data_IF_133982750409
#
_entry.id   IF_133982750409
#
_cell.length_a   1.000
_cell.length_b   1.000
_cell.length_c   1.000
_cell.angle_alpha   90.00
_cell.angle_beta   90.00
_cell.angle_gamma   90.00
#
_symmetry.space_group_name_H-M   'P 1'
#
loop_
_entity.id
_entity.type
_entity.pdbx_description
1 polymer ?
#
# COMPACT_ATOMS: atom_id res chain seq x y z
N UNK A 1 -7.55 26.12 -20.57
CA UNK A 1 -6.42 24.52 -20.76
C UNK A 1 -5.90 24.79 -18.77
N UNK A 2 -6.14 23.52 -18.02
CA UNK A 2 -5.36 23.57 -16.69
C UNK A 2 -4.01 22.65 -17.13
N UNK A 3 -2.86 23.97 -17.30
CA UNK A 3 -1.90 23.34 -17.43
C UNK A 3 -1.52 21.73 -16.32
N UNK A 4 -1.19 20.67 -16.94
CA UNK A 4 -0.90 19.35 -16.38
C UNK A 4 0.59 19.45 -15.12
N UNK A 5 0.83 20.22 -14.25
CA UNK A 5 2.19 20.65 -14.03
C UNK A 5 2.94 19.56 -13.53
N UNK A 6 3.79 19.39 -14.65
CA UNK A 6 5.29 18.47 -14.37
C UNK A 6 5.43 18.38 -13.08
N UNK A 7 5.59 16.94 -12.41
CA UNK A 7 5.71 15.99 -11.54
C UNK A 7 6.92 16.71 -10.57
N UNK A 8 6.86 17.73 -9.45
CA UNK A 8 7.63 17.71 -8.96
C UNK A 8 8.93 16.79 -8.51
N UNK A 9 10.01 16.07 -9.03
CA UNK A 9 11.58 15.20 -8.39
C UNK A 9 11.05 15.11 -7.05
N UNK A 10 11.43 13.59 -6.78
CA UNK A 10 11.12 13.17 -5.30
C UNK A 10 12.07 14.02 -4.38
N UNK A 11 13.15 14.33 -4.51
CA UNK A 11 13.61 15.74 -3.49
C UNK A 11 13.03 16.77 -3.76
N UNK A 12 12.73 17.75 -4.41
CA UNK A 12 11.78 18.67 -4.04
C UNK A 12 10.17 18.33 -2.64
N UNK A 13 9.99 17.03 -2.62
CA UNK A 13 8.95 16.55 -2.54
C UNK A 13 9.20 16.14 -0.50
N UNK A 14 10.70 16.39 -0.24
CA UNK A 14 11.29 16.10 0.77
C UNK A 14 11.60 17.18 1.09
N UNK A 15 12.20 17.88 0.54
CA UNK A 15 12.51 19.60 0.94
C UNK A 15 11.07 20.25 1.10
N UNK A 16 9.99 20.02 0.76
CA UNK A 16 8.25 20.74 1.14
C UNK A 16 8.00 20.02 2.43
N UNK A 17 8.51 19.16 2.51
CA UNK A 17 7.94 18.10 3.75
C UNK A 17 8.76 18.69 4.91
N UNK A 18 10.17 18.57 5.21
CA UNK A 18 10.72 19.52 5.49
C UNK A 18 10.57 21.31 6.10
N UNK A 19 10.35 21.32 5.24
CA UNK A 19 9.73 22.89 5.86
C UNK A 19 8.47 23.05 6.20
N UNK A 20 7.24 22.71 5.82
CA UNK A 20 6.54 22.27 6.20
C UNK A 20 6.07 21.43 7.72
N UNK A 21 6.91 20.47 7.82
CA UNK A 21 7.55 19.89 9.80
C UNK A 21 7.74 21.23 10.21
N UNK A 22 9.35 22.07 9.88
CA UNK A 22 9.64 23.16 10.64
C UNK A 22 8.48 24.44 10.79
N UNK A 23 7.66 24.63 10.01
CA UNK A 23 7.09 25.77 10.12
C UNK A 23 6.19 25.33 11.41
N UNK A 24 5.49 24.12 10.88
CA UNK A 24 4.29 23.53 12.01
C UNK A 24 4.64 23.10 13.54
N UNK A 25 6.09 23.04 13.21
CA UNK A 25 7.07 22.88 15.30
C UNK A 25 7.14 24.00 15.49
N UNK A 26 7.19 25.03 14.71
CA UNK A 26 7.74 26.05 15.18
C UNK A 26 6.44 27.06 16.07
N UNK A 27 5.48 26.38 15.42
CA UNK A 27 3.89 26.68 15.89
C UNK A 27 3.10 26.25 17.49
N UNK A 28 3.98 25.01 17.57
CA UNK A 28 3.70 24.58 18.39
C UNK A 28 4.71 24.51 19.86
N UNK A 29 6.18 25.48 19.52
CA UNK A 29 7.12 25.72 20.21
C UNK A 29 6.92 27.49 20.65
N UNK A 30 5.98 28.00 20.40
CA UNK A 30 5.46 29.37 20.55
C UNK A 30 4.09 28.97 21.24
N UNK A 31 3.65 27.51 21.93
CA UNK A 31 2.57 27.53 22.62
C UNK A 31 3.33 27.88 24.41
N UNK A 32 2.17 27.79 25.59
CA UNK A 32 2.95 28.52 26.87
C UNK A 32 3.58 27.08 27.39
N UNK A 33 4.33 27.81 28.33
CA UNK A 33 5.61 25.99 28.93
C UNK A 33 4.57 25.28 29.76
N UNK A 34 3.23 25.46 30.04
CA UNK A 34 2.64 24.61 31.36
C UNK A 34 2.22 23.56 30.43
N UNK A 35 2.05 22.78 29.23
CA UNK A 35 1.43 21.99 28.69
C UNK A 35 1.96 20.66 29.14
N UNK A 36 1.28 19.39 29.16
CA UNK A 36 1.59 18.39 29.43
C UNK A 36 2.44 17.68 28.13
N UNK A 37 3.56 16.73 28.30
CA UNK A 37 4.28 16.24 27.47
C UNK A 37 3.32 15.44 26.54
N UNK A 38 2.58 14.45 27.36
CA UNK A 38 2.05 13.80 26.62
C UNK A 38 0.67 14.39 25.27
N UNK A 39 0.47 15.20 25.70
CA UNK A 39 0.07 16.35 24.91
C UNK A 39 0.26 16.71 23.83
N UNK A 40 1.80 17.44 24.24
CA UNK A 40 2.85 17.96 23.14
C UNK A 40 3.05 16.70 22.60
N UNK A 41 3.03 15.70 22.65
CA UNK A 41 3.92 14.68 21.59
C UNK A 41 2.71 14.36 20.89
N UNK A 42 1.44 14.24 21.73
CA UNK A 42 0.16 13.90 20.13
C UNK A 42 -0.11 14.84 19.30
N UNK A 43 0.47 16.20 19.64
CA UNK A 43 0.59 17.49 18.65
C UNK A 43 1.59 17.11 17.67
N UNK A 44 2.25 17.03 18.15
CA UNK A 44 3.77 16.83 17.36
C UNK A 44 3.39 15.32 16.51
N UNK A 45 3.18 14.39 16.85
CA UNK A 45 2.74 13.28 15.56
C UNK A 45 1.59 13.67 15.43
N UNK A 46 1.04 14.44 15.33
CA UNK A 46 -0.51 14.77 14.74
C UNK A 46 -0.07 15.50 13.30
N UNK A 47 0.60 16.41 13.63
CA UNK A 47 1.13 17.42 13.25
C UNK A 47 2.13 17.04 11.74
N UNK A 48 2.89 15.64 11.90
CA UNK A 48 4.27 14.92 11.32
C UNK A 48 3.19 14.33 10.25
N UNK A 49 2.14 13.45 10.71
CA UNK A 49 1.07 12.63 9.77
C UNK A 49 0.06 13.74 9.07
N UNK A 50 -0.07 14.92 9.27
CA UNK A 50 -0.51 16.06 8.60
C UNK A 50 0.49 16.83 7.53
N UNK A 51 1.73 16.11 7.99
CA UNK A 51 2.64 16.86 6.44
C UNK A 51 2.83 15.81 5.83
N UNK A 52 3.33 14.87 6.53
CA UNK A 52 3.37 13.42 5.20
C UNK A 52 2.12 13.13 4.44
N UNK A 53 0.67 13.45 4.86
CA UNK A 53 -0.26 13.01 4.37
C UNK A 53 -0.40 14.21 2.70
N UNK A 54 -0.05 15.64 2.83
CA UNK A 54 -0.18 16.42 2.34
C UNK A 54 0.97 16.51 1.03
N UNK A 55 1.86 16.23 1.68
CA UNK A 55 3.49 16.07 0.86
C UNK A 55 3.47 14.68 0.33
N UNK A 56 3.12 13.52 0.37
CA UNK A 56 3.18 12.22 0.27
C UNK A 56 1.78 12.31 -1.24
N UNK A 57 2.49 12.23 -2.55
CA UNK A 57 1.54 11.96 -3.62
C UNK A 57 1.42 10.51 -3.35
N UNK A 58 0.29 10.21 -2.92
CA UNK A 58 -0.29 8.81 -3.29
C UNK A 58 0.53 8.07 -4.67
N UNK A 59 1.26 7.85 -4.81
CA UNK A 59 1.67 7.00 -6.49
C UNK A 59 0.47 5.99 -6.94
N UNK A 60 -0.48 6.99 -7.62
CA UNK A 60 -1.29 6.31 -8.33
C UNK A 60 -0.54 4.66 -9.08
N UNK A 61 -1.29 3.56 -8.10
CA UNK A 61 -0.19 2.73 -8.56
C UNK A 61 -1.21 1.80 -9.90
N UNK A 62 -2.07 2.87 -10.31
CA UNK A 62 -2.74 2.11 -11.58
C UNK A 62 -1.90 2.21 -12.78
N UNK A 63 -1.29 1.12 -12.88
CA UNK A 63 -0.59 0.73 -14.30
C UNK A 63 -1.23 1.23 -15.40
N UNK A 64 -0.91 2.09 -16.37
CA UNK A 64 -1.74 2.62 -17.16
C UNK A 64 -1.18 1.65 -18.39
N UNK A 65 -2.54 0.92 -18.78
CA UNK A 65 -2.57 -0.28 -19.39
C UNK A 65 -3.40 0.07 -20.65
N UNK A 66 -3.53 1.20 -21.14
CA UNK A 66 -4.21 1.65 -22.41
C UNK A 66 -3.00 2.85 -22.86
N UNK A 67 -2.62 2.56 -24.07
CA UNK A 67 -2.31 4.08 -24.68
C UNK A 67 -2.48 4.86 -25.39
N UNK A 68 -2.02 6.16 -25.22
CA UNK A 68 -2.32 7.08 -25.64
C UNK A 68 -3.21 7.54 -26.89
N UNK A 69 -3.04 6.49 -27.99
CA UNK A 69 -3.87 6.53 -28.49
C UNK A 69 -5.39 6.22 -28.63
N UNK A 70 -5.27 4.89 -27.72
CA UNK A 70 -6.42 4.38 -26.91
C UNK A 70 -7.11 5.43 -26.40
N UNK A 71 -6.83 6.37 -25.44
CA UNK A 71 -7.81 7.45 -24.42
C UNK A 71 -7.77 9.17 -25.29
N UNK A 72 -7.10 8.87 -26.58
CA UNK A 72 -7.59 10.35 -27.46
C UNK A 72 -9.21 9.67 -27.78
N UNK A 73 -8.99 8.45 -28.94
CA UNK A 73 -10.19 7.77 -29.16
C UNK A 73 -11.22 7.87 -27.86
N UNK A 74 -11.32 7.78 -26.83
CA UNK A 74 -11.82 7.79 -25.96
C UNK A 74 -12.40 9.39 -25.52
N UNK A 75 -11.76 9.91 -25.69
CA UNK A 75 -11.77 11.59 -25.79
C UNK A 75 -12.43 12.07 -27.26
N UNK A 76 -12.05 11.83 -28.21
CA UNK A 76 -12.64 12.12 -29.46
C UNK A 76 -14.70 11.19 -28.77
N UNK A 77 -14.79 10.25 -28.60
CA UNK A 77 -16.20 9.50 -28.04
C UNK A 77 -16.93 10.82 -27.44
N UNK A 78 -16.19 11.26 -26.63
CA UNK A 78 -16.78 11.96 -25.01
C UNK A 78 -17.02 13.36 -26.25
N UNK A 79 -16.21 13.60 -27.00
CA UNK A 79 -16.44 15.28 -27.72
C UNK A 79 -17.76 15.05 -28.62
N UNK A 80 -17.88 13.45 -29.24
CA UNK A 80 -18.95 13.40 -30.50
C UNK A 80 -20.05 13.36 -29.43
N UNK A 81 -20.11 13.42 -28.36
CA UNK A 81 -21.46 12.77 -27.55
C UNK A 81 -21.88 14.45 -26.88
N UNK A 82 -20.99 15.12 -26.87
CA UNK A 82 -21.42 16.52 -26.39
C UNK A 82 -21.81 17.19 -27.37
N UNK A 83 -21.43 17.54 -28.58
CA UNK A 83 -21.16 18.53 -29.69
C UNK A 83 -22.56 18.14 -30.66
N UNK A 84 -23.31 16.82 -31.07
CA UNK A 84 -24.62 16.92 -31.58
C UNK A 84 -25.10 15.44 -31.50
N UNK A 85 -26.44 15.86 -32.01
CA UNK A 85 -27.66 14.39 -32.20
C UNK A 85 -27.26 13.97 -32.93
N UNK A 86 -26.10 12.01 -32.77
CA UNK A 86 -25.57 11.84 -33.12
C UNK A 86 -25.70 11.01 -34.22
N UNK A 87 -24.62 10.67 -35.28
CA UNK A 87 -24.46 9.93 -36.16
C UNK A 87 -24.39 8.64 -35.94
N UNK A 88 -25.63 7.78 -35.62
CA UNK A 88 -25.37 6.15 -34.74
C UNK A 88 -24.32 5.64 -35.29
N UNK A 89 -23.82 5.96 -36.75
CA UNK A 89 -22.93 5.06 -37.58
C UNK A 89 -21.77 5.36 -36.90
N UNK A 90 -21.38 6.24 -36.98
CA UNK A 90 -20.31 6.98 -36.22
C UNK A 90 -19.93 6.58 -34.89
N UNK A 91 -20.81 6.65 -33.80
CA UNK A 91 -20.16 6.49 -32.43
C UNK A 91 -20.31 4.79 -32.65
N UNK A 92 -20.72 4.29 -33.73
CA UNK A 92 -20.67 2.48 -33.08
C UNK A 92 -19.33 1.96 -33.97
N UNK A 93 -18.82 2.89 -35.06
CA UNK A 93 -17.81 2.73 -35.48
C UNK A 93 -16.29 3.13 -34.89
N UNK A 94 -16.20 4.34 -33.75
CA UNK A 94 -15.64 4.39 -32.67
C UNK A 94 -15.82 3.60 -31.25
N UNK A 95 -17.17 3.36 -30.85
CA UNK A 95 -17.23 2.28 -29.82
C UNK A 95 -16.40 0.99 -30.27
N UNK A 96 -16.29 0.46 -31.53
CA UNK A 96 -15.64 -0.90 -32.45
C UNK A 96 -14.20 -0.55 -31.93
N UNK A 97 -13.43 0.26 -32.27
CA UNK A 97 -12.35 0.86 -32.69
C UNK A 97 -12.08 1.14 -31.36
N UNK A 98 -12.57 1.76 -30.63
CA UNK A 98 -11.99 1.57 -29.17
C UNK A 98 -12.00 0.59 -28.26
N UNK A 99 -12.69 -0.63 -28.48
CA UNK A 99 -13.14 -1.89 -27.90
C UNK A 99 -11.97 -2.45 -28.43
N UNK A 100 -11.53 -2.66 -29.51
CA UNK A 100 -10.59 -3.40 -30.30
C UNK A 100 -8.83 -2.68 -30.01
N UNK A 101 -8.79 -1.99 -29.72
CA UNK A 101 -7.80 -0.84 -29.08
C UNK A 101 -7.24 -1.08 -27.71
N UNK A 102 -8.38 -1.46 -26.88
CA UNK A 102 -8.25 -1.51 -25.46
C UNK A 102 -7.83 -2.98 -25.43
N UNK A 103 -8.37 -4.28 -25.88
CA UNK A 103 -8.06 -5.31 -26.26
C UNK A 103 -6.66 -5.82 -26.20
N UNK A 104 -6.13 -4.80 -27.59
CA UNK A 104 -4.90 -5.08 -27.76
C UNK A 104 -3.92 -4.42 -27.09
N UNK A 105 -4.13 -3.01 -26.90
CA UNK A 105 -3.19 -2.76 -25.39
C UNK A 105 -3.16 -3.47 -24.36
N UNK A 106 -4.38 -3.97 -23.57
CA UNK A 106 -4.28 -5.14 -22.93
C UNK A 106 -3.42 -6.41 -22.85
N UNK A 107 -3.57 -6.76 -23.95
CA UNK A 107 -2.62 -8.18 -24.47
C UNK A 107 -1.27 -7.89 -24.99
N UNK A 108 -0.55 -6.63 -25.27
CA UNK A 108 0.49 -6.48 -25.42
C UNK A 108 1.10 -5.67 -23.89
N UNK A 109 0.57 -5.11 -22.97
CA UNK A 109 0.48 -5.06 -21.42
C UNK A 109 0.87 -6.17 -20.62
N UNK A 110 -0.26 -6.90 -20.95
CA UNK A 110 0.05 -8.84 -19.85
C UNK A 110 1.14 -9.25 -21.22
N UNK A 111 1.76 -9.44 -22.23
CA UNK A 111 2.42 -9.81 -22.68
C UNK A 111 3.96 -9.68 -22.58
N UNK A 112 4.40 -8.17 -22.05
CA UNK A 112 5.46 -7.29 -21.68
C UNK A 112 5.50 -7.48 -19.84
N UNK A 113 4.52 -7.39 -19.44
CA UNK A 113 4.90 -7.74 -17.84
C UNK A 113 5.28 -9.53 -17.64
N UNK A 114 4.68 -10.66 -18.75
CA UNK A 114 5.00 -11.97 -18.55
C UNK A 114 6.18 -12.38 -19.23
N UNK A 115 7.05 -11.31 -20.00
CA UNK A 115 8.22 -10.91 -20.51
C UNK A 115 8.91 -10.84 -19.36
N UNK A 116 8.45 -9.61 -18.75
CA UNK A 116 9.01 -9.00 -17.73
C UNK A 116 9.54 -10.20 -16.76
N UNK A 117 8.52 -10.71 -15.91
CA UNK A 117 8.42 -11.60 -15.04
C UNK A 117 9.25 -13.08 -15.37
N UNK A 118 9.39 -13.23 -16.30
CA UNK A 118 9.92 -14.40 -17.15
C UNK A 118 11.50 -13.83 -17.27
N UNK A 119 11.53 -12.92 -17.66
CA UNK A 119 13.50 -12.34 -17.43
C UNK A 119 13.68 -12.29 -16.32
N UNK A 120 12.82 -11.47 -15.28
CA UNK A 120 13.59 -11.38 -13.75
C UNK A 120 13.71 -12.38 -12.86
N UNK A 121 12.48 -14.00 -13.62
CA UNK A 121 13.10 -15.23 -12.87
C UNK A 121 13.48 -16.03 -14.17
N UNK A 122 14.62 -15.95 -15.08
CA UNK A 122 14.58 -16.79 -15.84
C UNK A 122 15.99 -17.57 -15.70
N UNK A 123 16.39 -17.31 -14.14
CA UNK A 123 17.29 -18.10 -13.31
C UNK A 123 16.41 -19.76 -12.39
N UNK A 124 15.88 -20.13 -12.95
CA UNK A 124 15.40 -21.76 -11.67
C UNK A 124 16.00 -21.15 -10.34
N UNK A 125 17.49 -20.93 -9.86
CA UNK A 125 17.74 -20.80 -9.10
C UNK A 125 16.82 -19.29 -8.15
N UNK A 126 16.75 -18.18 -8.92
CA UNK A 126 16.37 -16.88 -8.66
C UNK A 126 14.95 -17.31 -8.16
N UNK A 127 13.99 -17.87 -8.63
CA UNK A 127 12.57 -18.45 -8.84
C UNK A 127 12.70 -19.18 -7.45
N UNK A 128 13.28 -20.35 -7.28
CA UNK A 128 13.34 -21.02 -6.14
C UNK A 128 13.86 -20.00 -4.53
N UNK A 129 14.68 -19.02 -4.94
CA UNK A 129 14.88 -18.41 -4.44
C UNK A 129 13.78 -17.38 -3.52
N UNK A 130 12.78 -16.64 -4.28
CA UNK A 130 12.03 -15.72 -4.28
C UNK A 130 10.68 -16.71 -3.67
N UNK A 131 10.43 -17.93 -4.16
CA UNK A 131 9.39 -18.68 -3.62
C UNK A 131 9.89 -19.20 -2.12
N UNK A 132 11.15 -19.64 -1.49
CA UNK A 132 11.29 -19.87 -1.12
C UNK A 132 11.32 -18.99 0.51
N UNK A 133 11.34 -17.43 -0.35
CA UNK A 133 11.58 -16.42 1.00
C UNK A 133 10.04 -16.10 0.95
N UNK A 134 9.28 -16.08 -0.34
CA UNK A 134 7.71 -16.24 0.11
C UNK A 134 7.47 -16.99 0.94
N UNK A 135 7.28 -18.53 1.24
CA UNK A 135 6.69 -19.34 1.92
C UNK A 135 7.39 -19.29 3.55
N UNK A 136 8.76 -18.76 3.42
CA UNK A 136 9.14 -18.41 5.08
C UNK A 136 8.07 -17.29 5.20
N UNK A 137 8.23 -16.27 4.75
CA UNK A 137 7.45 -14.91 5.05
C UNK A 137 5.97 -15.23 5.73
N UNK A 138 5.24 -16.01 4.49
CA UNK A 138 3.96 -16.68 4.73
C UNK A 138 3.76 -17.85 6.07
N UNK A 139 4.95 -18.88 6.13
CA UNK A 139 4.67 -19.44 7.31
C UNK A 139 4.78 -18.63 8.60
N UNK A 140 6.18 -17.59 8.37
CA UNK A 140 5.93 -16.69 9.76
C UNK A 140 4.87 -16.03 10.53
N UNK A 141 4.11 -16.19 9.06
CA UNK A 141 2.58 -15.19 9.29
C UNK A 141 1.55 -16.23 9.71
N UNK A 142 1.21 -17.26 9.54
CA UNK A 142 0.31 -18.71 9.62
C UNK A 142 0.41 -19.62 10.51
N UNK A 143 -0.45 -19.54 11.39
CA UNK A 143 0.25 -21.10 11.96
C UNK A 143 -0.51 -22.09 11.34
N UNK A 144 0.10 -23.47 11.65
CA UNK A 144 -0.19 -24.73 11.09
C UNK A 144 -1.53 -25.25 10.58
N UNK A 145 -2.21 -24.33 11.32
CA UNK A 145 -3.90 -24.32 10.13
C UNK A 145 -4.21 -23.15 9.85
N UNK A 146 -3.45 -22.50 8.95
CA UNK A 146 -3.76 -21.67 7.57
C UNK A 146 -4.12 -20.24 8.61
N UNK A 147 -4.22 -20.09 10.14
CA UNK A 147 -4.57 -19.07 10.50
C UNK A 147 -3.30 -17.14 10.69
N UNK A 148 -4.08 -16.84 10.01
CA UNK A 148 -3.04 -15.26 10.41
C UNK A 148 -2.98 -15.28 11.85
N UNK A 149 -1.76 -14.40 11.88
CA UNK A 149 -1.13 -15.12 13.67
C UNK A 149 -1.33 -13.13 13.89
N UNK A 150 -2.06 -12.42 14.42
CA UNK A 150 -1.23 -10.66 14.31
C UNK A 150 -0.42 -11.07 15.66
N UNK A 151 0.82 -9.70 15.81
CA UNK A 151 1.93 -9.96 16.91
C UNK A 151 1.29 -9.97 18.21
N UNK A 152 0.35 -9.47 18.30
CA UNK A 152 -0.75 -9.17 19.28
C UNK A 152 -1.49 -10.61 19.85
N UNK A 153 -1.86 -11.30 19.24
CA UNK A 153 -2.30 -12.80 19.94
C UNK A 153 -1.00 -13.60 20.20
N UNK A 154 -0.10 -13.51 19.40
CA UNK A 154 1.14 -14.34 20.05
C UNK A 154 1.71 -14.16 21.28
N UNK A 155 1.80 -12.58 21.84
CA UNK A 155 2.09 -12.37 23.21
C UNK A 155 1.09 -12.71 23.89
N UNK A 156 -0.17 -12.58 23.51
CA UNK A 156 -1.82 -13.55 24.35
C UNK A 156 -1.53 -14.96 24.77
N UNK A 157 -1.18 -15.60 23.20
CA UNK A 157 -1.05 -17.22 23.70
C UNK A 157 0.29 -17.74 24.47
N UNK A 158 1.35 -16.74 24.70
CA UNK A 158 2.64 -17.13 25.29
C UNK A 158 2.50 -16.79 26.47
N UNK A 159 1.85 -15.88 27.04
CA UNK A 159 0.92 -15.28 29.00
C UNK A 159 0.11 -16.65 28.85
N UNK A 160 -0.77 -17.09 28.28
CA UNK A 160 -1.69 -17.88 28.84
C UNK A 160 -1.02 -19.23 29.11
N UNK A 161 0.09 -19.73 28.23
CA UNK A 161 1.00 -20.91 28.33
C UNK A 161 1.50 -21.13 29.44
N UNK A 162 2.46 -19.28 30.02
CA UNK A 162 3.46 -19.34 30.56
C UNK A 162 2.46 -19.43 32.42
N UNK A 163 1.30 -18.75 32.10
CA UNK A 163 0.38 -19.15 33.69
C UNK A 163 -0.06 -20.67 33.73
N UNK A 164 -0.40 -21.18 32.67
CA UNK A 164 -0.51 -22.12 32.73
C UNK A 164 0.08 -23.79 33.61
N UNK A 165 1.18 -23.20 32.93
CA UNK A 165 2.59 -23.84 33.26
C UNK A 165 3.19 -24.02 34.27
N UNK A 166 2.61 -22.32 35.39
CA UNK A 166 3.19 -22.01 36.12
C UNK A 166 2.19 -22.78 37.65
N UNK A 167 0.49 -22.77 37.27
CA UNK A 167 -0.01 -23.23 37.81
C UNK A 167 -0.08 -25.04 38.27
N UNK A 168 0.44 -25.75 36.97
CA UNK A 168 0.60 -26.59 37.19
C UNK A 168 1.60 -27.52 37.88
N UNK A 169 2.48 -26.74 37.73
CA UNK A 169 4.06 -26.50 38.74
C UNK A 169 3.54 -26.21 40.00
N UNK A 170 2.66 -25.27 39.91
CA UNK A 170 2.31 -25.43 41.89
C UNK A 170 1.91 -25.92 42.24
N UNK A 171 0.78 -26.48 41.50
CA UNK A 171 -0.16 -27.69 41.82
C UNK A 171 0.89 -29.08 42.31
N UNK A 172 1.70 -29.36 41.48
CA UNK A 172 2.59 -30.64 41.86
C UNK A 172 3.65 -30.27 43.09
N UNK A 173 3.84 -29.25 43.21
CA UNK A 173 4.55 -28.70 44.51
C UNK A 173 3.70 -28.93 45.67
N UNK A 174 2.53 -28.74 45.49
CA UNK A 174 1.49 -28.87 46.47
C UNK A 174 1.41 -30.08 47.18
N UNK A 175 1.13 -30.80 45.83
CA UNK A 175 0.86 -32.60 46.21
C UNK A 175 2.51 -33.41 46.35
N UNK A 176 3.25 -33.12 46.15
CA UNK A 176 4.43 -33.50 46.60
C UNK A 176 4.57 -32.53 48.00
N UNK A 177 4.16 -32.25 48.46
CA UNK A 177 4.37 -31.03 50.05
C UNK A 177 4.06 -32.44 50.98
N UNK A 178 2.43 -32.48 50.65
CA UNK A 178 1.67 -33.29 51.14
C UNK A 178 1.61 -34.85 51.16
N UNK A 179 2.82 -35.42 50.36
CA UNK A 179 2.69 -36.72 50.16
C UNK A 179 4.36 -37.10 51.05
N UNK A 180 4.59 -36.11 51.78
CA UNK A 180 6.16 -36.37 53.06
C UNK A 180 5.05 -36.05 53.80
#
# INVERSE_FOLDING_TARGET
MVSRASRPPVSQNRERLKETIEQNLRKINSQEEDEDIDLVNAKIINTIKKAEKKCSTKQSKYKNKLSEKTKELMKERRNMKEKYDTNQTQLQNINKEISKTIRTDVKKYNTKEMKRVIEENKGMKVLRKTMSEGQKNINRLTKRNCQLTTERQRYSTLSKNFMLNFTLRRQIMTVLTFLK
#
